data_IF_076825457249
#
_entry.id   IF_076825457249
#
_cell.length_a   1.000
_cell.length_b   1.000
_cell.length_c   1.000
_cell.angle_alpha   90.00
_cell.angle_beta   90.00
_cell.angle_gamma   90.00
#
_symmetry.space_group_name_H-M   'P 1'
#
loop_
_entity.id
_entity.type
_entity.pdbx_description
1 polymer ?
#
# COMPACT_ATOMS: atom_id res chain seq x y z
N UNK A 1 1.74 20.56 0.21
CA UNK A 1 1.66 19.29 -0.25
C UNK A 1 2.00 18.07 0.90
N UNK A 2 2.75 18.81 2.00
CA UNK A 2 3.16 17.77 3.31
C UNK A 2 1.36 17.78 4.14
N UNK A 3 0.68 19.05 3.95
CA UNK A 3 -0.80 18.59 5.00
C UNK A 3 -1.94 17.81 4.67
N UNK A 4 -1.81 17.54 3.47
CA UNK A 4 -2.68 16.11 3.04
C UNK A 4 -2.64 14.66 3.87
N UNK A 5 -1.25 14.89 3.80
CA UNK A 5 -0.51 13.36 3.86
C UNK A 5 -0.83 13.30 5.54
N UNK A 6 -0.81 14.02 6.41
CA UNK A 6 -0.93 14.28 7.91
C UNK A 6 -3.01 14.06 8.08
N UNK A 7 -3.67 14.46 7.39
CA UNK A 7 -5.04 14.92 6.99
C UNK A 7 -5.58 13.25 7.27
N UNK A 8 -5.33 12.68 6.18
CA UNK A 8 -5.61 11.28 5.85
C UNK A 8 -5.48 10.20 6.69
N UNK A 9 -3.94 10.16 7.51
CA UNK A 9 -3.43 9.55 8.50
C UNK A 9 -4.15 9.97 9.92
N UNK A 10 -4.42 10.75 10.23
CA UNK A 10 -5.44 11.31 11.34
C UNK A 10 -6.99 10.52 11.34
N UNK A 11 -7.68 10.49 9.73
CA UNK A 11 -8.62 9.93 9.74
C UNK A 11 -8.59 8.74 9.83
N UNK A 12 -7.19 7.85 9.46
CA UNK A 12 -7.76 6.59 9.79
C UNK A 12 -7.09 6.37 11.38
N UNK A 13 -6.15 7.25 12.08
CA UNK A 13 -6.09 6.87 13.46
C UNK A 13 -7.33 7.32 14.36
N UNK A 14 -7.98 8.40 13.44
CA UNK A 14 -9.69 8.67 14.58
C UNK A 14 -10.28 7.61 14.04
N UNK A 15 -10.44 6.72 13.02
CA UNK A 15 -11.37 5.82 13.01
C UNK A 15 -11.00 4.41 13.85
N UNK A 16 -9.66 4.19 13.48
CA UNK A 16 -9.07 3.07 14.86
C UNK A 16 -9.31 3.45 15.98
N UNK A 17 -9.06 4.38 16.84
CA UNK A 17 -9.62 4.54 18.07
C UNK A 17 -10.83 4.72 18.38
N UNK A 18 -11.81 5.15 17.35
CA UNK A 18 -13.30 5.06 17.12
C UNK A 18 -13.52 3.62 17.64
N UNK A 19 -12.99 2.84 16.88
CA UNK A 19 -13.38 1.03 16.65
C UNK A 19 -13.02 0.81 18.13
N UNK A 20 -11.68 0.89 18.48
CA UNK A 20 -11.14 1.01 19.67
C UNK A 20 -12.39 1.42 21.41
N UNK A 21 -12.87 2.17 21.19
CA UNK A 21 -13.82 2.78 22.41
C UNK A 21 -14.88 1.50 21.77
N UNK A 22 -15.54 1.88 21.06
CA UNK A 22 -16.45 0.37 20.17
C UNK A 22 -16.25 -0.77 21.00
N UNK A 23 -15.37 -0.87 20.92
CA UNK A 23 -14.86 -2.31 21.53
C UNK A 23 -14.98 -2.22 22.95
N UNK A 24 -14.67 -1.17 23.56
CA UNK A 24 -14.83 -1.62 25.15
C UNK A 24 -16.06 -1.36 25.56
N UNK A 25 -16.97 -0.33 24.87
CA UNK A 25 -18.25 -0.63 24.97
C UNK A 25 -19.13 -1.93 24.78
N UNK A 26 -18.52 -2.80 23.93
CA UNK A 26 -19.36 -3.80 23.72
C UNK A 26 -18.93 -5.25 24.32
N UNK A 27 -17.72 -5.15 24.97
CA UNK A 27 -18.00 -6.50 26.07
C UNK A 27 -19.17 -6.75 26.50
N UNK A 28 -20.45 -6.73 26.37
CA UNK A 28 -21.76 -7.49 27.08
C UNK A 28 -22.32 -7.64 25.76
N UNK A 29 -22.57 -7.45 24.29
CA UNK A 29 -23.54 -7.69 23.12
C UNK A 29 -23.10 -9.03 22.19
N UNK A 30 -23.92 -9.09 21.54
CA UNK A 30 -24.17 -10.75 20.92
C UNK A 30 -23.16 -10.97 19.67
N UNK A 31 -23.13 -11.91 19.36
CA UNK A 31 -22.09 -13.12 18.68
C UNK A 31 -22.14 -12.64 16.79
N UNK A 32 -22.90 -11.64 16.26
CA UNK A 32 -22.08 -11.10 14.89
C UNK A 32 -21.90 -9.78 14.65
N UNK A 33 -22.26 -8.94 15.49
CA UNK A 33 -21.82 -7.39 15.45
C UNK A 33 -19.89 -7.86 16.19
N UNK A 34 -19.63 -9.02 17.06
CA UNK A 34 -18.98 -8.76 17.20
C UNK A 34 -18.09 -9.54 16.34
N UNK A 35 -18.33 -10.44 15.35
CA UNK A 35 -17.57 -11.52 14.65
C UNK A 35 -17.57 -10.55 13.20
N UNK A 36 -18.02 -9.54 13.36
CA UNK A 36 -17.65 -8.76 12.02
C UNK A 36 -16.55 -7.61 12.65
N UNK A 37 -16.32 -6.64 13.85
CA UNK A 37 -15.78 -6.66 14.26
C UNK A 37 -14.46 -6.70 14.67
N UNK A 38 -14.12 -8.08 14.92
CA UNK A 38 -12.94 -8.75 14.98
C UNK A 38 -12.35 -8.75 13.63
N UNK A 39 -13.28 -9.28 12.66
CA UNK A 39 -12.59 -9.44 11.33
C UNK A 39 -12.28 -7.40 10.93
N UNK A 40 -12.64 -6.67 11.12
CA UNK A 40 -12.12 -5.35 10.73
C UNK A 40 -10.87 -4.89 11.68
N UNK A 41 -10.76 -6.00 13.07
CA UNK A 41 -9.95 -5.41 13.87
C UNK A 41 -8.47 -6.06 13.34
N UNK A 42 -8.77 -7.07 12.81
CA UNK A 42 -7.79 -8.04 12.24
C UNK A 42 -7.17 -7.64 10.38
N UNK A 43 -7.84 -6.88 10.30
CA UNK A 43 -7.53 -6.30 8.81
C UNK A 43 -6.51 -4.84 9.11
N UNK A 44 -6.68 -3.80 9.90
CA UNK A 44 -6.17 -3.34 10.49
C UNK A 44 -4.84 -3.89 11.48
N UNK A 45 -4.91 -4.47 11.86
CA UNK A 45 -3.37 -4.83 12.57
C UNK A 45 -2.77 -5.36 11.34
N UNK A 46 -3.26 -6.34 10.56
CA UNK A 46 -2.85 -6.73 9.55
C UNK A 46 -2.20 -5.52 8.37
N UNK A 47 -2.59 -4.29 8.40
CA UNK A 47 -2.58 -3.29 7.55
C UNK A 47 -1.39 -2.77 8.65
N UNK A 48 -1.24 -1.94 9.80
CA UNK A 48 -0.20 -1.90 10.49
C UNK A 48 1.11 -2.59 10.62
N UNK A 49 0.83 -4.24 10.60
CA UNK A 49 2.13 -5.03 10.10
C UNK A 49 2.53 -4.78 8.39
N UNK A 50 1.81 -4.73 7.86
CA UNK A 50 2.49 -4.49 6.41
C UNK A 50 2.93 -3.19 6.36
N UNK A 51 2.65 -2.23 6.83
CA UNK A 51 2.91 -0.85 7.37
C UNK A 51 4.29 -0.41 7.69
N UNK A 52 4.88 -0.97 8.93
CA UNK A 52 5.72 -1.26 10.05
C UNK A 52 6.88 -2.05 8.82
N UNK A 53 6.66 -3.57 8.40
CA UNK A 53 7.55 -4.42 7.08
C UNK A 53 8.02 -3.46 6.02
N UNK A 54 7.08 -2.58 5.45
CA UNK A 54 7.60 -1.76 4.54
C UNK A 54 8.99 -0.43 4.94
N UNK A 55 7.85 0.29 5.99
CA UNK A 55 8.66 1.31 6.80
C UNK A 55 10.33 0.30 7.04
N UNK A 56 10.51 -0.83 7.37
CA UNK A 56 11.78 -1.13 7.55
C UNK A 56 12.39 -1.87 6.82
N UNK A 57 12.01 -2.40 6.26
CA UNK A 57 12.77 -2.76 4.40
C UNK A 57 13.09 -1.11 3.89
N UNK A 58 12.79 -0.08 4.54
CA UNK A 58 12.86 1.19 3.72
C UNK A 58 14.28 1.62 4.35
N UNK A 59 13.71 1.50 5.48
CA UNK A 59 15.43 1.82 6.51
C UNK A 59 16.85 1.27 6.11
N UNK A 60 17.00 -0.10 5.75
CA UNK A 60 17.80 -0.27 5.09
C UNK A 60 18.81 0.03 4.13
N UNK A 61 19.86 0.22 4.32
CA UNK A 61 21.04 0.80 3.49
C UNK A 61 21.09 -0.04 2.05
N UNK A 62 20.76 -1.07 2.24
CA UNK A 62 21.31 -2.02 0.98
C UNK A 62 20.63 -3.16 0.92
N UNK A 63 19.95 -3.37 -0.16
CA UNK A 63 18.83 -4.49 -0.79
C UNK A 63 18.92 -5.09 -2.37
N UNK A 64 18.14 -5.81 -2.47
CA UNK A 64 18.54 -6.33 -3.54
C UNK A 64 17.12 -6.51 -4.38
N UNK A 65 16.97 -6.77 -6.00
CA UNK A 65 15.91 -6.86 -6.89
C UNK A 65 14.76 -8.00 -5.87
N UNK A 66 15.23 -8.98 -5.41
CA UNK A 66 14.30 -9.63 -4.04
C UNK A 66 13.39 -9.30 -3.36
N UNK A 67 14.36 -8.25 -2.64
CA UNK A 67 13.68 -7.23 -1.25
C UNK A 67 12.57 -6.68 -1.98
N UNK A 68 12.90 -5.99 -3.29
CA UNK A 68 11.88 -5.37 -4.09
C UNK A 68 10.78 -6.15 -4.35
N UNK A 69 10.72 -7.27 -5.08
CA UNK A 69 9.71 -8.55 -5.35
C UNK A 69 9.11 -8.84 -3.82
N UNK A 70 9.64 -8.97 -2.40
CA UNK A 70 8.95 -9.15 -1.81
C UNK A 70 8.05 -8.24 -0.69
N UNK A 71 8.40 -6.93 -1.17
CA UNK A 71 7.53 -5.81 -0.75
C UNK A 71 6.25 -5.30 -1.44
N UNK A 72 6.80 -5.66 -3.46
CA UNK A 72 5.33 -5.78 -4.07
C UNK A 72 4.31 -6.86 -4.14
N UNK A 73 5.35 -8.18 -3.43
CA UNK A 73 4.18 -9.57 -2.95
C UNK A 73 3.47 -9.02 -1.58
N UNK A 74 4.45 -8.21 -0.99
CA UNK A 74 2.88 -8.04 0.42
C UNK A 74 1.76 -7.05 0.11
N UNK A 75 2.35 -6.04 -0.55
CA UNK A 75 1.69 -4.82 -1.40
C UNK A 75 0.63 -5.63 -1.62
N UNK A 76 0.19 -6.67 -2.58
CA UNK A 76 0.01 -7.53 -3.35
C UNK A 76 -1.16 -8.46 -2.53
N UNK A 77 -0.79 -8.60 -1.36
CA UNK A 77 -1.47 -9.85 -0.61
C UNK A 77 -2.36 -8.56 0.19
N UNK A 78 -1.60 -7.64 0.82
CA UNK A 78 -2.45 -6.65 1.45
C UNK A 78 -4.03 -5.78 0.91
N UNK A 79 -3.64 -5.72 -0.34
CA UNK A 79 -4.87 -5.55 -1.57
C UNK A 79 -5.63 -6.52 -1.51
N UNK A 80 -5.31 -7.62 -1.61
CA UNK A 80 -6.18 -8.83 -1.84
C UNK A 80 -7.00 -8.89 -0.53
N UNK A 81 -6.73 -9.07 0.20
CA UNK A 81 -7.25 -9.12 1.99
C UNK A 81 -8.02 -7.91 2.08
N UNK A 82 -8.21 -6.88 1.81
CA UNK A 82 -8.93 -5.48 2.01
C UNK A 82 -9.81 -5.93 0.87
N UNK A 83 -9.81 -5.93 -0.29
CA UNK A 83 -10.86 -6.46 -1.61
C UNK A 83 -11.50 -8.01 -0.66
N UNK A 84 -10.99 -8.90 -0.53
CA UNK A 84 -12.01 -10.04 0.20
C UNK A 84 -12.42 -9.51 1.00
N UNK A 85 -12.16 -8.94 2.24
CA UNK A 85 -12.96 -8.61 3.36
C UNK A 85 -14.14 -7.55 2.70
N UNK A 86 -13.97 -6.11 1.86
CA UNK A 86 -14.77 -5.22 1.29
C UNK A 86 -16.14 -6.21 0.33
N UNK A 87 -15.75 -7.49 -0.16
CA UNK A 87 -16.84 -8.34 -0.68
C UNK A 87 -17.87 -9.03 0.63
N UNK A 88 -17.03 -9.54 1.37
CA UNK A 88 -17.49 -10.06 2.62
C UNK A 88 -18.45 -9.02 3.07
N UNK A 89 -18.03 -8.12 3.85
CA UNK A 89 -18.65 -6.96 4.68
C UNK A 89 -19.96 -6.61 3.56
N UNK A 90 -20.44 -6.53 2.39
CA UNK A 90 -20.89 -6.25 1.62
C UNK A 90 -20.44 -4.13 1.45
N UNK A 91 -19.83 -4.22 1.92
CA UNK A 91 -18.97 -2.24 2.13
C UNK A 91 -17.72 -2.20 1.80
N UNK A 92 -17.84 -1.00 0.59
CA UNK A 92 -16.05 -0.76 0.14
C UNK A 92 -15.45 -0.41 0.83
N UNK A 93 -14.50 -1.28 1.67
CA UNK A 93 -13.42 -1.02 2.31
C UNK A 93 -12.28 -1.51 1.53
N UNK A 94 -12.08 -0.86 0.43
CA UNK A 94 -10.95 -1.30 -0.30
C UNK A 94 -9.56 -0.15 0.43
N UNK A 95 -8.67 -0.75 0.38
CA UNK A 95 -6.99 -0.55 0.84
C UNK A 95 -7.43 0.98 0.32
N UNK A 96 -6.98 2.01 1.41
CA UNK A 96 -7.03 3.76 1.18
C UNK A 96 -6.01 3.72 -0.43
N UNK A 97 -6.34 4.34 -1.37
CA UNK A 97 -6.08 4.74 -2.33
C UNK A 97 -4.26 5.35 -2.37
N UNK A 98 -4.02 6.14 -1.11
CA UNK A 98 -3.18 6.61 -0.46
C UNK A 98 -1.76 5.62 0.17
N UNK A 99 -2.33 4.57 0.46
CA UNK A 99 -1.24 3.10 0.90
C UNK A 99 -0.68 2.98 -0.18
N UNK A 100 -1.68 2.46 -1.09
CA UNK A 100 -1.40 2.13 -2.65
C UNK A 100 -0.10 2.64 -3.26
N UNK A 101 -0.43 4.39 -3.10
CA UNK A 101 0.48 5.32 -3.88
C UNK A 101 1.94 5.42 -2.54
N UNK A 102 1.53 5.31 -1.70
CA UNK A 102 2.68 5.07 -0.45
C UNK A 102 3.49 3.88 -0.66
N UNK A 103 2.76 2.89 -0.86
CA UNK A 103 3.54 1.57 -1.01
C UNK A 103 4.51 1.36 -2.34
N UNK A 104 4.08 1.89 -3.35
CA UNK A 104 4.48 1.98 -4.72
C UNK A 104 5.69 2.64 -4.67
N UNK A 105 5.55 4.08 -3.86
CA UNK A 105 6.60 5.24 -3.90
C UNK A 105 7.91 4.41 -2.64
N UNK A 106 7.88 3.51 -1.72
CA UNK A 106 8.26 3.15 -0.80
C UNK A 106 9.47 2.42 -1.79
N UNK A 107 8.64 1.57 -2.35
CA UNK A 107 9.70 0.68 -3.56
C UNK A 107 10.38 1.44 -4.62
N UNK A 108 9.66 2.38 -5.08
CA UNK A 108 11.04 3.30 -5.68
C UNK A 108 12.28 4.22 -4.89
N UNK A 109 11.93 4.35 -3.55
CA UNK A 109 12.85 5.21 -2.83
C UNK A 109 13.92 4.12 -2.30
N UNK A 110 13.36 3.12 -2.34
CA UNK A 110 14.52 1.87 -1.81
C UNK A 110 15.34 1.42 -3.03
N UNK A 111 14.05 1.11 -4.43
CA UNK A 111 15.03 0.96 -5.69
C UNK A 111 16.16 2.06 -6.04
N UNK A 112 16.29 3.53 -5.74
CA UNK A 112 16.96 4.30 -5.73
C UNK A 112 18.43 4.38 -5.11
N UNK A 113 17.93 4.06 -3.60
CA UNK A 113 18.42 4.32 -2.16
C UNK A 113 19.74 2.62 -2.70
N UNK A 114 18.78 1.49 -3.60
CA UNK A 114 20.05 0.09 -3.75
C UNK A 114 20.12 0.32 -4.94
N UNK A 115 20.20 1.86 -5.71
CA UNK A 115 20.93 1.68 -7.61
C UNK A 115 19.82 0.45 -8.39
N UNK A 116 18.95 -0.03 -7.85
CA UNK A 116 18.57 -0.90 -8.92
C UNK A 116 17.46 -0.53 -9.86
N UNK A 117 18.30 -1.12 -11.43
CA UNK A 117 17.94 -0.50 -13.10
C UNK A 117 16.11 -0.43 -12.52
N UNK A 118 15.71 0.82 -13.60
CA UNK A 118 14.33 1.26 -13.81
C UNK A 118 13.82 -0.31 -14.13
N UNK A 119 14.16 -0.66 -15.13
CA UNK A 119 13.48 -1.98 -15.80
C UNK A 119 13.23 -3.11 -14.81
N UNK A 120 13.83 -3.46 -14.05
CA UNK A 120 13.89 -4.14 -13.05
C UNK A 120 12.49 -4.16 -11.99
N UNK A 121 12.79 -3.02 -11.74
CA UNK A 121 11.97 -1.97 -10.74
C UNK A 121 10.30 -2.22 -11.68
N UNK A 122 10.51 -1.72 -12.58
CA UNK A 122 9.21 -2.40 -13.57
C UNK A 122 8.95 -3.52 -14.05
N UNK A 123 9.15 -4.31 -14.18
CA UNK A 123 8.79 -5.13 -14.54
C UNK A 123 8.27 -6.28 -13.19
N UNK A 124 8.56 -6.23 -11.60
CA UNK A 124 8.78 -6.64 -10.75
C UNK A 124 7.44 -5.67 -10.62
N UNK A 125 7.34 -4.47 -10.42
CA UNK A 125 5.85 -4.01 -10.06
C UNK A 125 4.50 -4.42 -11.01
N UNK A 126 4.90 -4.22 -12.56
CA UNK A 126 3.90 -4.65 -13.60
C UNK A 126 3.54 -6.56 -12.98
N UNK A 127 4.37 -7.02 -12.83
CA UNK A 127 4.51 -8.53 -12.83
C UNK A 127 3.60 -8.75 -11.48
N UNK A 128 3.65 -8.27 -10.48
CA UNK A 128 3.02 -8.61 -9.10
C UNK A 128 2.10 -7.73 -8.76
N UNK A 129 1.99 -6.01 -9.13
CA UNK A 129 0.65 -5.54 -8.53
C UNK A 129 -0.24 -5.16 -10.14
N UNK A 130 0.37 -5.38 -10.98
CA UNK A 130 -0.61 -5.63 -12.16
C UNK A 130 -0.80 -4.06 -12.97
N UNK A 131 -0.91 -3.97 -14.30
CA UNK A 131 -0.74 -2.80 -15.08
C UNK A 131 -1.92 -1.70 -14.74
N UNK A 132 -3.15 -2.11 -14.49
CA UNK A 132 -4.03 -1.16 -13.86
C UNK A 132 -3.93 -0.75 -12.23
N UNK A 133 -3.42 -1.28 -11.45
CA UNK A 133 -3.33 -0.59 -10.33
C UNK A 133 -1.82 0.29 -9.99
N UNK A 134 -0.58 -0.20 -11.25
CA UNK A 134 0.62 0.37 -11.41
C UNK A 134 0.12 2.07 -11.89
N UNK A 135 -1.01 1.67 -12.81
CA UNK A 135 -1.50 3.19 -13.23
C UNK A 135 -1.97 4.40 -12.34
N UNK A 136 -2.29 3.12 -11.51
CA UNK A 136 -3.45 4.24 -10.57
C UNK A 136 -2.67 4.66 -9.50
N UNK A 137 -1.23 4.12 -8.94
CA UNK A 137 -0.33 4.25 -7.63
C UNK A 137 1.01 5.22 -8.28
N UNK A 138 1.44 4.75 -9.44
CA UNK A 138 2.44 4.99 -10.18
C UNK A 138 2.56 6.59 -10.08
N UNK A 139 3.58 7.64 -9.34
CA UNK A 139 4.38 8.59 -9.28
C UNK A 139 4.93 9.38 -10.52
N UNK A 140 4.53 9.65 -11.68
CA UNK A 140 5.64 10.09 -13.00
C UNK A 140 6.76 11.07 -12.57
N UNK A 141 6.22 11.97 -11.32
CA UNK A 141 7.30 13.10 -11.10
C UNK A 141 8.50 11.94 -10.24
N UNK A 142 8.10 11.15 -9.49
CA UNK A 142 9.22 10.32 -8.43
C UNK A 142 10.27 9.46 -9.49
N UNK A 143 9.16 8.83 -10.38
CA UNK A 143 10.26 8.15 -11.85
C UNK A 143 10.56 8.82 -12.64
N UNK A 144 10.43 10.44 -13.72
CA UNK A 144 11.02 11.17 -13.20
C UNK A 144 12.63 12.03 -12.90
N UNK A 145 12.09 12.02 -11.12
CA UNK A 145 13.46 12.61 -10.82
C UNK A 145 14.48 11.56 -10.38
N UNK A 146 14.29 10.34 -9.96
CA UNK A 146 15.20 9.04 -9.91
C UNK A 146 15.81 8.36 -10.71
N UNK A 147 15.01 8.45 -12.47
CA UNK A 147 15.58 7.69 -13.39
C UNK A 147 15.71 8.67 -14.85
N UNK A 148 15.19 9.70 -14.31
CA UNK A 148 15.46 10.44 -15.20
C UNK A 148 13.96 10.10 -16.74
N UNK A 149 13.95 11.25 -17.64
CA UNK A 149 12.95 11.15 -18.74
C UNK A 149 12.25 9.89 -19.78
N UNK A 150 13.59 9.12 -19.67
CA UNK A 150 13.71 8.15 -20.62
C UNK A 150 12.70 7.23 -19.84
N UNK A 151 12.64 6.69 -18.94
CA UNK A 151 11.98 6.20 -17.42
C UNK A 151 10.13 6.10 -17.99
N UNK A 152 10.22 7.51 -17.54
CA UNK A 152 8.51 8.12 -18.05
C UNK A 152 7.94 7.46 -19.17
N UNK A 153 8.89 7.91 -20.17
CA UNK A 153 8.31 7.25 -21.52
C UNK A 153 8.42 5.94 -21.99
N UNK A 154 8.94 4.93 -21.06
CA UNK A 154 8.77 3.66 -20.84
C UNK A 154 7.70 3.43 -20.17
N UNK A 155 7.01 3.91 -18.88
CA UNK A 155 5.82 3.95 -18.32
C UNK A 155 4.64 4.21 -19.33
N UNK A 156 4.96 5.18 -19.84
CA UNK A 156 3.92 5.42 -20.71
C UNK A 156 3.59 4.57 -21.34
N UNK A 157 4.30 4.19 -22.04
CA UNK A 157 4.38 3.24 -23.32
C UNK A 157 3.65 1.90 -22.92
N UNK A 158 4.41 1.45 -21.32
CA UNK A 158 4.09 0.13 -20.80
C UNK A 158 2.76 -0.07 -20.34
N UNK A 159 2.50 1.46 -19.74
CA UNK A 159 1.10 1.37 -19.16
C UNK A 159 0.00 1.71 -19.58
N UNK A 160 0.53 2.44 -21.13
CA UNK A 160 -0.88 3.22 -21.97
C UNK A 160 -0.74 4.67 -21.62
N UNK A 161 -0.73 5.01 -20.43
CA UNK A 161 -0.62 6.63 -20.09
C UNK A 161 -0.49 7.71 -21.69
N UNK A 162 -1.54 8.11 -21.84
CA UNK A 162 -1.11 9.23 -22.75
C UNK A 162 -1.14 10.70 -22.35
#
# INVERSE_FOLDING_TARGET
MVRRYDASASEFHQKTDHIFQELQGLKNVTSKAASDTSKEMMALLKLSEYQSNMRMNSESKYGETKDLENMASQTTQIINLFDKLSIEAQEKMPIPHEVRLWAVSKIFDCADKWEIRFSDVLNILTNKLGRDLLKESIRIKQVRDIYGIRAVDEIRNELNIS
#
